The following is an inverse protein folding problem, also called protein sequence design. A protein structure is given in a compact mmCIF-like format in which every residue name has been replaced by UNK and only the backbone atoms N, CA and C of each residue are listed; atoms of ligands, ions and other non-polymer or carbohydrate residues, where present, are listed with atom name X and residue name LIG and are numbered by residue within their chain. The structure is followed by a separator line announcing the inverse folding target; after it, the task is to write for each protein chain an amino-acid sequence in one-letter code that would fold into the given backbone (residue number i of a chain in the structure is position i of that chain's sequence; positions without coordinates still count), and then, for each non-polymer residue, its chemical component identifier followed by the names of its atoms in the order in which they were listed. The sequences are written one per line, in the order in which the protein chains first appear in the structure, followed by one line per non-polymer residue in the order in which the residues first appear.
data_IF_254507771304
#
_entry.id   IF_254507771304
#
_cell.length_a   1.000
_cell.length_b   1.000
_cell.length_c   1.000
_cell.angle_alpha   90.00
_cell.angle_beta   90.00
_cell.angle_gamma   90.00
#
_symmetry.space_group_name_H-M   'P 1'
#
loop_
_entity.id
_entity.type
_entity.pdbx_description
1 polymer ?
#
# COMPACT_ATOMS: atom_id res chain seq x y z
N UNK A 1 -0.35 6.62 -23.73
CA UNK A 1 0.11 6.05 -22.89
C UNK A 1 -0.73 4.51 -23.61
N UNK A 2 -0.21 4.12 -24.37
CA UNK A 2 -0.68 3.04 -25.13
C UNK A 2 0.33 1.64 -24.47
N UNK A 3 -0.85 0.89 -23.92
CA UNK A 3 -0.30 -0.54 -23.55
C UNK A 3 -0.04 -1.36 -24.46
N UNK A 4 0.75 -1.32 -25.15
CA UNK A 4 1.76 -2.13 -26.29
C UNK A 4 1.87 -3.87 -25.58
N UNK A 5 1.01 -5.14 -25.89
CA UNK A 5 1.07 -6.50 -25.77
C UNK A 5 1.73 -6.76 -27.20
N UNK A 6 2.93 -6.95 -27.10
CA UNK A 6 3.46 -7.65 -28.80
C UNK A 6 3.65 -9.35 -28.22
N UNK A 7 2.75 -10.19 -28.54
CA UNK A 7 3.05 -11.42 -28.42
C UNK A 7 4.68 -11.94 -29.20
N UNK A 8 5.22 -12.69 -28.30
CA UNK A 8 6.10 -12.87 -29.01
C UNK A 8 5.96 -14.67 -30.17
N UNK A 9 6.02 -14.81 -31.15
CA UNK A 9 6.07 -15.55 -31.83
C UNK A 9 6.94 -17.12 -31.78
N UNK A 10 6.41 -17.85 -31.95
CA UNK A 10 7.08 -19.16 -31.61
C UNK A 10 8.28 -19.66 -32.46
N UNK A 11 9.29 -19.98 -31.95
CA UNK A 11 10.60 -19.94 -32.95
C UNK A 11 10.26 -21.90 -33.26
N UNK A 12 10.97 -21.72 -34.38
CA UNK A 12 10.78 -22.77 -35.19
C UNK A 12 12.08 -23.67 -34.77
N UNK A 13 11.00 -25.31 -34.78
CA UNK A 13 11.66 -26.57 -34.35
C UNK A 13 12.51 -27.19 -35.32
N UNK A 14 13.88 -27.32 -34.64
CA UNK A 14 15.01 -28.12 -35.42
C UNK A 14 14.39 -29.78 -35.13
N UNK A 15 14.77 -30.80 -35.73
CA UNK A 15 14.45 -31.78 -35.44
C UNK A 15 15.98 -32.43 -35.10
N UNK A 16 15.81 -34.06 -34.92
CA UNK A 16 16.95 -34.05 -33.84
C UNK A 16 18.51 -35.07 -33.89
N UNK A 17 19.23 -34.61 -33.14
CA UNK A 17 20.76 -35.26 -33.48
C UNK A 17 21.71 -34.58 -33.12
N UNK A 18 22.79 -34.04 -32.18
CA UNK A 18 23.91 -34.83 -31.96
C UNK A 18 24.15 -33.66 -30.35
N UNK A 19 24.65 -34.91 -29.54
CA UNK A 19 25.19 -34.35 -27.79
C UNK A 19 26.91 -33.66 -28.55
N UNK A 20 27.13 -32.75 -27.32
CA UNK A 20 28.13 -32.72 -26.61
C UNK A 20 28.72 -30.95 -26.39
N UNK A 21 29.31 -31.12 -25.24
CA UNK A 21 30.08 -29.79 -24.36
C UNK A 21 29.50 -28.88 -24.11
N UNK A 22 29.70 -28.50 -23.04
CA UNK A 22 29.93 -26.96 -21.65
C UNK A 22 31.36 -26.67 -21.86
N UNK A 23 31.62 -25.61 -22.23
CA UNK A 23 32.57 -24.76 -20.82
C UNK A 23 31.99 -23.48 -19.96
N UNK A 24 32.70 -23.50 -18.68
CA UNK A 24 32.39 -22.87 -17.59
C UNK A 24 33.23 -21.42 -17.91
N UNK A 25 32.65 -20.45 -17.02
CA UNK A 25 33.70 -19.29 -16.50
C UNK A 25 33.55 -17.91 -17.28
N UNK A 26 32.79 -16.83 -16.92
CA UNK A 26 33.49 -15.74 -16.31
C UNK A 26 32.04 -14.68 -16.55
N UNK A 27 32.37 -13.57 -15.62
CA UNK A 27 31.36 -12.56 -15.75
C UNK A 27 32.03 -11.02 -16.51
N UNK A 28 31.46 -10.43 -17.40
CA UNK A 28 31.25 -9.18 -17.50
C UNK A 28 30.90 -8.39 -16.34
N UNK A 29 31.79 -7.48 -15.86
CA UNK A 29 31.52 -5.85 -15.34
C UNK A 29 31.81 -5.08 -16.73
N UNK A 30 30.57 -4.26 -17.21
CA UNK A 30 31.02 -3.14 -17.88
C UNK A 30 29.90 -2.16 -17.42
N UNK A 31 30.34 -0.78 -17.07
CA UNK A 31 30.02 0.10 -16.47
C UNK A 31 29.25 0.67 -17.62
N UNK A 32 28.07 1.32 -17.09
CA UNK A 32 27.14 2.26 -18.43
C UNK A 32 26.34 3.61 -17.32
N UNK A 33 27.37 4.74 -17.41
CA UNK A 33 26.77 5.94 -17.24
C UNK A 33 26.03 6.06 -18.16
N UNK A 34 24.56 6.68 -18.20
CA UNK A 34 23.52 6.73 -19.25
C UNK A 34 22.56 7.96 -19.03
N UNK A 35 23.91 8.63 -19.92
CA UNK A 35 22.54 9.87 -20.29
C UNK A 35 21.64 10.98 -19.85
N UNK A 36 21.76 11.79 -19.65
CA UNK A 36 21.18 13.07 -19.04
C UNK A 36 20.38 13.45 -19.65
N UNK A 37 19.78 12.99 -21.37
CA UNK A 37 19.29 13.59 -22.54
C UNK A 37 18.29 13.28 -23.21
N UNK A 38 17.29 12.51 -22.33
CA UNK A 38 15.93 12.64 -22.62
C UNK A 38 14.85 12.71 -21.79
N UNK A 39 15.20 14.04 -21.05
CA UNK A 39 13.72 14.28 -19.79
C UNK A 39 13.57 15.47 -20.58
N UNK A 40 11.88 15.13 -20.47
CA UNK A 40 10.87 16.48 -20.76
C UNK A 40 11.09 17.72 -20.00
N UNK A 41 11.14 19.08 -20.85
CA UNK A 41 11.55 20.19 -20.07
C UNK A 41 10.81 19.88 -18.93
N UNK A 42 9.32 20.02 -19.02
CA UNK A 42 8.62 19.92 -17.79
C UNK A 42 8.67 18.90 -16.48
N UNK A 43 9.59 17.97 -16.85
CA UNK A 43 9.49 16.97 -15.96
C UNK A 43 10.66 17.36 -15.35
N UNK A 44 11.94 18.01 -15.81
CA UNK A 44 13.09 18.75 -15.23
C UNK A 44 12.50 19.74 -13.91
N UNK A 45 11.45 20.56 -14.84
CA UNK A 45 10.88 21.82 -13.40
C UNK A 45 10.24 21.31 -12.32
N UNK A 46 9.76 20.26 -12.25
CA UNK A 46 9.12 19.36 -11.23
C UNK A 46 10.40 19.15 -10.63
N UNK A 47 10.95 18.04 -10.81
CA UNK A 47 12.08 17.29 -10.04
C UNK A 47 12.78 18.72 -9.62
N UNK A 48 13.32 19.73 -10.23
CA UNK A 48 14.13 20.88 -9.58
C UNK A 48 13.16 21.59 -8.74
N UNK A 49 12.01 21.78 -8.37
CA UNK A 49 10.83 21.99 -7.71
C UNK A 49 11.45 21.09 -6.19
N UNK A 50 11.32 19.81 -6.45
CA UNK A 50 11.65 18.80 -4.86
C UNK A 50 12.94 18.73 -4.48
N UNK A 51 13.88 19.38 -5.39
CA UNK A 51 15.33 19.30 -4.96
C UNK A 51 16.04 20.90 -4.40
N UNK A 52 15.38 22.12 -4.78
CA UNK A 52 14.96 23.35 -4.00
C UNK A 52 14.66 23.18 -2.29
N UNK A 53 13.72 21.90 -2.48
CA UNK A 53 13.34 22.05 -1.18
C UNK A 53 14.23 21.36 -0.16
N UNK A 54 15.55 21.22 -0.16
CA UNK A 54 15.93 20.11 0.50
C UNK A 54 17.11 20.72 0.79
N UNK A 55 17.74 22.11 0.18
CA UNK A 55 18.81 23.03 0.35
C UNK A 55 18.99 24.44 1.38
N UNK A 56 19.12 23.98 2.52
CA UNK A 56 18.89 25.15 3.59
C UNK A 56 20.70 25.72 3.90
N UNK A 57 21.16 26.31 3.10
CA UNK A 57 22.22 26.85 3.46
C UNK A 57 23.69 26.77 4.40
N UNK A 58 24.91 26.50 3.58
CA UNK A 58 26.33 26.83 4.44
C UNK A 58 26.93 28.03 4.33
N UNK A 59 26.84 29.29 5.05
CA UNK A 59 27.79 30.22 4.95
C UNK A 59 29.01 30.56 5.86
N UNK A 60 29.88 30.44 5.40
CA UNK A 60 31.04 30.51 6.45
C UNK A 60 31.30 32.00 6.99
N UNK A 61 32.05 31.84 8.06
CA UNK A 61 32.50 32.89 9.31
C UNK A 61 33.07 34.31 8.72
N UNK A 62 33.83 35.20 9.86
CA UNK A 62 33.87 36.25 9.59
C UNK A 62 34.49 37.59 9.58
N UNK A 63 34.33 38.71 9.65
CA UNK A 63 35.75 40.07 9.37
C UNK A 63 34.30 41.03 9.85
N UNK A 64 35.33 42.29 10.10
CA UNK A 64 34.37 43.18 11.93
C UNK A 64 34.22 44.67 11.42
N UNK A 65 32.84 45.18 11.80
CA UNK A 65 33.24 46.69 12.41
C UNK A 65 32.97 47.81 11.62
N UNK A 66 32.76 48.95 12.05
CA UNK A 66 31.94 49.35 13.25
C UNK A 66 30.59 50.62 13.02
N UNK A 67 29.56 51.01 13.97
CA UNK A 67 28.90 52.11 14.33
C UNK A 67 27.78 52.12 13.73
N UNK A 68 26.80 53.09 14.09
CA UNK A 68 26.18 53.48 15.47
C UNK A 68 25.09 53.74 15.08
N UNK A 69 24.72 54.15 16.10
CA UNK A 69 23.39 54.55 17.23
C UNK A 69 21.57 54.73 16.52
N UNK A 70 20.98 54.97 17.35
CA UNK A 70 19.89 55.02 17.78
C UNK A 70 18.48 54.52 17.40
N UNK A 71 17.56 54.29 18.25
CA UNK A 71 16.02 54.11 18.30
C UNK A 71 15.48 55.57 18.77
N UNK A 72 14.08 55.82 18.09
CA UNK A 72 12.71 54.80 18.00
C UNK A 72 11.15 55.02 17.68
N UNK A 73 10.69 54.29 16.90
CA UNK A 73 9.22 53.61 17.80
C UNK A 73 8.32 53.37 16.64
N UNK A 74 7.92 52.12 17.43
CA UNK A 74 6.37 51.57 16.94
C UNK A 74 6.23 51.18 15.51
N UNK A 75 6.10 49.74 15.31
CA UNK A 75 4.84 49.40 15.84
C UNK A 75 5.19 47.57 14.57
N UNK A 76 4.43 46.50 15.49
CA UNK A 76 3.83 44.73 14.86
C UNK A 76 4.20 43.92 14.64
N UNK A 77 4.29 43.10 15.17
CA UNK A 77 4.18 41.55 15.17
C UNK A 77 5.24 40.86 14.11
N UNK A 78 5.98 39.79 14.28
CA UNK A 78 5.74 38.63 15.90
C UNK A 78 6.25 37.43 15.28
N UNK A 79 7.53 37.53 15.70
CA UNK A 79 8.43 36.06 15.65
C UNK A 79 8.19 35.18 17.25
N UNK A 80 7.80 34.03 16.73
CA UNK A 80 7.69 32.74 17.74
C UNK A 80 9.07 32.52 19.14
N UNK A 81 9.67 32.94 19.67
CA UNK A 81 10.09 32.66 20.59
C UNK A 81 9.60 32.11 21.43
N UNK A 82 9.57 30.07 21.48
CA UNK A 82 8.52 29.16 22.44
C UNK A 82 9.61 27.99 23.06
N UNK A 83 11.22 28.39 22.99
CA UNK A 83 11.85 27.61 23.65
C UNK A 83 12.16 28.19 25.18
N UNK A 84 11.73 27.83 26.08
CA UNK A 84 11.71 28.18 27.31
C UNK A 84 10.95 27.63 28.51
N UNK A 85 11.13 26.42 28.72
CA UNK A 85 11.15 25.73 30.28
C UNK A 85 9.55 25.94 31.06
N UNK A 86 9.47 24.57 31.03
CA UNK A 86 9.47 24.04 32.70
C UNK A 86 8.42 22.93 33.35
N UNK A 87 9.49 22.39 33.54
CA UNK A 87 8.86 21.22 34.15
C UNK A 87 7.76 21.32 35.68
N UNK A 88 6.47 21.00 35.18
CA UNK A 88 5.38 20.86 36.37
C UNK A 88 4.74 19.42 36.68
N UNK A 89 5.21 18.97 38.23
CA UNK A 89 4.48 17.51 38.23
C UNK A 89 3.16 17.78 38.49
N UNK A 90 2.48 17.22 37.26
CA UNK A 90 0.53 17.02 37.23
C UNK A 90 0.55 15.82 36.38
N UNK A 91 1.24 14.60 36.94
CA UNK A 91 0.37 13.43 35.93
C UNK A 91 -1.23 13.00 36.40
N UNK A 92 -2.00 13.07 35.08
CA UNK A 92 -2.91 12.21 35.48
C UNK A 92 -2.17 10.99 34.41
N UNK A 93 -2.49 10.13 35.77
CA UNK A 93 -2.06 8.56 35.30
C UNK A 93 -3.00 8.45 33.86
N UNK A 94 -3.13 8.12 32.50
CA UNK A 94 -3.49 7.39 31.29
C UNK A 94 -3.57 6.14 32.22
N UNK A 95 -4.69 5.71 32.88
CA UNK A 95 -5.09 4.53 32.89
C UNK A 95 -6.07 4.12 31.52
N UNK A 96 -4.97 3.57 30.32
CA UNK A 96 -5.99 2.70 29.37
C UNK A 96 -6.94 2.41 30.03
N UNK A 97 -7.86 2.48 29.35
CA UNK A 97 -9.30 1.32 30.01
C UNK A 97 -9.24 0.64 28.67
N UNK A 98 -8.22 -0.35 28.39
CA UNK A 98 -8.75 -1.62 28.00
C UNK A 98 -10.23 -1.80 28.23
N UNK A 99 -11.06 -1.77 27.18
CA UNK A 99 -12.33 -2.97 27.41
C UNK A 99 -12.16 -4.01 27.33
N UNK A 100 -11.77 -4.66 28.49
CA UNK A 100 -11.63 -6.61 28.47
C UNK A 100 -12.64 -7.15 27.74
N UNK A 101 -12.40 -7.01 26.59
CA UNK A 101 -13.44 -8.25 25.40
C UNK A 101 -13.78 -9.78 26.65
N UNK A 102 -15.24 -9.62 26.28
CA UNK A 102 -15.81 -11.25 27.21
C UNK A 102 -14.82 -12.32 26.76
N UNK A 103 -14.59 -13.23 27.79
CA UNK A 103 -14.15 -14.18 27.71
C UNK A 103 -14.60 -15.55 26.90
N UNK A 104 -14.10 -15.16 25.47
CA UNK A 104 -14.21 -16.13 24.27
C UNK A 104 -14.53 -17.83 24.85
N UNK A 105 -15.28 -18.20 24.07
CA UNK A 105 -15.49 -20.38 24.73
C UNK A 105 -14.04 -20.35 23.67
N UNK A 106 -13.30 -21.05 24.56
CA UNK A 106 -12.05 -22.03 23.72
C UNK A 106 -12.21 -22.70 22.61
N UNK A 107 -13.34 -23.38 22.45
CA UNK A 107 -13.80 -24.20 21.56
C UNK A 107 -14.86 -23.24 20.28
N UNK A 108 -14.64 -22.26 20.39
CA UNK A 108 -15.50 -21.51 19.32
C UNK A 108 -14.32 -21.39 17.93
N UNK A 109 -15.04 -21.67 16.72
CA UNK A 109 -14.40 -21.57 15.64
C UNK A 109 -13.61 -20.75 15.33
N UNK A 110 -13.84 -19.12 15.87
CA UNK A 110 -13.19 -18.12 15.64
C UNK A 110 -12.34 -17.72 16.34
N UNK A 111 -11.71 -18.54 17.38
CA UNK A 111 -10.89 -18.63 18.17
C UNK A 111 -9.94 -19.52 17.54
N UNK A 112 -10.10 -20.96 17.46
CA UNK A 112 -9.36 -21.92 16.62
C UNK A 112 -8.65 -21.42 15.76
N UNK A 113 -9.23 -20.32 14.66
CA UNK A 113 -8.36 -19.66 13.52
C UNK A 113 -7.72 -18.55 14.02
N UNK A 114 -7.69 -18.00 14.86
CA UNK A 114 -6.43 -17.06 15.41
C UNK A 114 -5.39 -17.47 15.03
N UNK A 115 -4.57 -16.64 14.24
CA UNK A 115 -2.95 -16.99 14.36
C UNK A 115 -2.44 -17.09 16.19
N UNK A 116 -1.38 -18.25 16.52
CA UNK A 116 -0.63 -18.13 17.35
C UNK A 116 0.65 -17.78 17.31
N UNK A 117 1.23 -17.58 15.82
CA UNK A 117 2.73 -17.54 15.58
C UNK A 117 2.74 -16.28 15.15
N UNK A 118 3.40 -14.66 15.03
CA UNK A 118 3.97 -14.03 14.46
C UNK A 118 5.55 -13.66 14.24
N UNK A 119 5.52 -13.06 12.92
CA UNK A 119 7.13 -12.71 12.54
C UNK A 119 7.25 -11.22 12.70
N UNK A 120 8.12 -11.17 13.23
CA UNK A 120 8.82 -9.53 13.66
C UNK A 120 9.20 -8.73 12.30
N UNK A 121 9.84 -9.33 10.90
CA UNK A 121 10.27 -8.82 9.87
C UNK A 121 9.03 -8.75 8.95
N UNK A 122 8.37 -9.61 9.13
CA UNK A 122 7.27 -9.81 7.88
C UNK A 122 6.04 -8.53 8.95
N UNK A 123 5.58 -8.03 9.78
CA UNK A 123 5.23 -7.07 10.62
C UNK A 123 5.38 -6.00 9.95
N UNK A 124 7.14 -5.59 9.89
CA UNK A 124 7.96 -4.53 9.53
C UNK A 124 7.83 -4.56 7.98
N UNK A 125 7.77 -5.56 7.18
CA UNK A 125 7.84 -4.97 6.00
C UNK A 125 6.30 -5.00 5.62
N UNK A 126 5.42 -5.48 6.16
CA UNK A 126 4.14 -4.87 6.32
C UNK A 126 3.82 -3.27 6.22
N UNK A 127 4.29 -2.80 7.45
CA UNK A 127 4.57 -1.59 7.65
C UNK A 127 5.33 -0.54 7.00
N UNK A 128 6.08 -0.98 6.38
CA UNK A 128 7.07 0.08 5.22
C UNK A 128 6.40 -0.25 4.35
N UNK A 129 5.94 -1.36 3.66
CA UNK A 129 4.69 -1.39 2.42
C UNK A 129 3.99 -0.46 2.48
N UNK A 130 3.32 -0.25 3.80
CA UNK A 130 1.71 0.71 3.68
C UNK A 130 2.50 2.07 3.51
N UNK A 131 3.28 2.73 4.23
CA UNK A 131 3.66 3.55 4.26
C UNK A 131 4.93 4.28 3.02
N UNK A 132 4.91 3.31 1.81
CA UNK A 132 5.81 3.71 1.07
C UNK A 132 5.07 4.33 -0.62
N UNK A 133 5.54 5.17 -0.84
CA UNK A 133 4.99 5.80 -2.14
C UNK A 133 3.85 5.03 -2.70
N UNK A 134 4.70 3.66 -2.80
CA UNK A 134 4.12 2.76 -4.29
C UNK A 134 3.11 2.25 -3.64
N UNK A 135 2.70 1.57 -2.26
CA UNK A 135 2.06 1.02 -1.46
C UNK A 135 0.90 2.36 -1.14
N UNK A 136 0.72 3.13 -0.88
CA UNK A 136 -0.59 4.34 -1.09
C UNK A 136 -0.53 4.70 -2.58
N UNK A 137 -0.08 4.44 -3.51
CA UNK A 137 -0.75 5.00 -4.81
C UNK A 137 -1.83 4.45 -4.93
N UNK A 138 -2.11 3.97 -5.21
CA UNK A 138 -3.75 2.78 -5.10
C UNK A 138 -4.59 3.31 -4.28
N UNK A 139 -4.40 3.91 -3.08
CA UNK A 139 -5.36 4.37 -2.21
C UNK A 139 -5.80 5.82 -2.33
N UNK A 140 -4.38 6.74 -2.62
CA UNK A 140 -4.67 8.06 -3.02
C UNK A 140 -5.44 8.33 -4.28
N UNK A 141 -5.30 6.84 -4.92
CA UNK A 141 -6.06 7.08 -6.82
C UNK A 141 -7.45 7.03 -6.43
N UNK A 142 -7.73 5.76 -5.46
CA UNK A 142 -9.26 5.55 -5.35
C UNK A 142 -9.95 6.87 -4.51
N UNK A 143 -9.48 6.98 -3.42
CA UNK A 143 -10.33 7.68 -2.36
C UNK A 143 -9.51 9.12 -2.55
N UNK A 144 -8.50 9.83 -2.95
CA UNK A 144 -8.07 10.80 -2.54
C UNK A 144 -7.59 10.87 -1.46
N UNK A 145 -7.05 10.14 -0.49
CA UNK A 145 -6.47 10.41 0.55
C UNK A 145 -4.98 8.98 1.13
N UNK A 146 -4.37 9.17 2.10
CA UNK A 146 -3.31 8.87 2.19
C UNK A 146 -4.04 7.11 3.39
N UNK A 147 -4.01 6.15 2.90
CA UNK A 147 -4.21 5.18 4.08
C UNK A 147 -3.88 5.10 5.20
N UNK A 148 -4.00 5.06 6.50
CA UNK A 148 -3.29 4.95 8.06
C UNK A 148 -3.07 3.76 7.86
N UNK A 149 -1.66 3.97 8.18
CA UNK A 149 -0.45 2.37 8.27
C UNK A 149 -0.66 2.11 9.59
N UNK A 150 -1.28 2.76 10.72
CA UNK A 150 -1.08 2.81 12.01
C UNK A 150 -1.15 1.54 12.62
N UNK A 151 -1.94 1.04 12.28
CA UNK A 151 -2.23 -0.92 12.22
C UNK A 151 -0.91 -1.90 12.68
N UNK A 152 -0.48 -1.77 10.87
CA UNK A 152 0.60 -2.26 10.65
C UNK A 152 1.89 -1.89 11.60
N UNK A 153 1.98 -0.57 12.49
CA UNK A 153 3.13 -0.31 13.04
C UNK A 153 2.58 -0.77 14.55
N UNK A 154 1.60 -0.93 14.92
CA UNK A 154 1.00 -1.67 16.17
C UNK A 154 1.87 -2.68 15.81
N UNK A 155 1.34 -3.52 15.20
CA UNK A 155 1.70 -4.69 15.07
C UNK A 155 3.19 -5.11 14.75
N UNK A 156 4.01 -4.74 14.29
CA UNK A 156 5.79 -4.64 14.68
C UNK A 156 5.88 -4.30 16.12
N UNK A 157 5.70 -3.11 16.36
CA UNK A 157 5.65 -2.95 17.99
C UNK A 157 4.95 -3.88 18.67
N UNK A 158 4.09 -4.55 18.95
CA UNK A 158 3.52 -5.47 19.34
C UNK A 158 4.79 -6.53 19.35
N UNK A 159 5.01 -7.13 18.09
CA UNK A 159 5.83 -8.28 18.49
C UNK A 159 7.15 -7.65 18.52
N UNK A 160 7.87 -6.93 18.63
CA UNK A 160 8.76 -6.22 19.30
C UNK A 160 8.97 -5.88 21.22
N UNK A 161 7.77 -6.46 21.37
CA UNK A 161 7.62 -6.07 22.82
C UNK A 161 7.38 -7.51 23.19
N UNK A 162 6.63 -8.55 22.26
CA UNK A 162 6.62 -10.02 23.21
C UNK A 162 8.11 -10.60 22.63
N UNK A 163 8.65 -10.35 21.87
CA UNK A 163 9.81 -11.15 21.26
C UNK A 163 10.54 -11.96 22.71
N UNK A 164 10.58 -11.40 23.87
CA UNK A 164 11.26 -11.85 24.96
C UNK A 164 10.45 -13.23 25.62
N UNK A 165 8.79 -13.33 25.09
CA UNK A 165 8.11 -14.46 25.57
C UNK A 165 8.34 -15.51 24.93
N UNK A 166 8.13 -16.68 25.72
CA UNK A 166 8.45 -18.21 25.06
C UNK A 166 7.08 -18.82 25.35
N UNK A 167 7.16 -19.75 24.59
CA UNK A 167 6.18 -20.82 24.34
C UNK A 167 4.40 -20.35 24.53
N UNK A 168 3.68 -20.89 25.63
CA UNK A 168 2.40 -20.41 25.55
C UNK A 168 1.73 -19.24 26.01
N UNK A 169 2.77 -18.29 26.36
CA UNK A 169 2.87 -16.90 27.06
C UNK A 169 2.70 -16.26 25.74
N UNK A 170 3.75 -16.79 24.95
CA UNK A 170 4.03 -15.88 23.63
C UNK A 170 2.54 -16.00 22.86
N UNK A 171 2.11 -17.38 22.71
CA UNK A 171 1.00 -17.94 21.78
C UNK A 171 -0.37 -17.02 22.25
N UNK A 172 -0.57 -17.25 23.34
CA UNK A 172 -1.62 -16.21 24.27
C UNK A 172 -2.31 -14.88 24.20
N UNK A 173 -0.70 -14.25 24.19
CA UNK A 173 -0.59 -12.63 23.96
C UNK A 173 -0.62 -12.66 22.64
N UNK A 174 -0.04 -13.17 21.35
CA UNK A 174 -0.78 -13.04 20.06
C UNK A 174 -1.72 -13.14 19.28
N UNK A 175 -2.50 -13.88 20.19
CA UNK A 175 -4.08 -14.93 20.33
C UNK A 175 -4.78 -13.29 20.92
N UNK A 176 -4.35 -13.01 21.70
CA UNK A 176 -5.08 -12.16 22.17
C UNK A 176 -5.39 -10.47 21.58
N UNK A 177 -4.19 -10.44 21.06
CA UNK A 177 -3.81 -9.37 19.67
C UNK A 177 -4.82 -9.34 18.57
N UNK A 178 -4.34 -10.41 18.26
CA UNK A 178 -5.62 -10.88 16.83
C UNK A 178 -6.86 -10.69 17.21
N UNK A 179 -7.42 -11.09 18.40
CA UNK A 179 -9.03 -11.29 19.05
C UNK A 179 -8.93 -9.63 19.16
N UNK A 180 -8.30 -8.89 19.68
CA UNK A 180 -8.73 -7.72 19.83
C UNK A 180 -8.39 -6.57 18.39
N UNK A 181 -7.78 -7.12 17.47
CA UNK A 181 -7.66 -6.52 16.03
C UNK A 181 -8.94 -6.75 15.37
N UNK A 182 -9.73 -7.88 15.49
CA UNK A 182 -10.62 -8.79 14.93
C UNK A 182 -12.03 -7.85 15.43
N UNK A 183 -11.66 -7.61 16.37
CA UNK A 183 -13.06 -6.80 17.86
C UNK A 183 -12.90 -5.44 17.18
N UNK A 184 -11.72 -4.78 16.86
CA UNK A 184 -11.70 -3.19 16.40
C UNK A 184 -12.11 -3.02 14.64
N UNK A 185 -12.06 -4.33 14.14
CA UNK A 185 -12.46 -4.31 12.66
C UNK A 185 -14.07 -4.84 12.68
N UNK A 186 -14.11 -5.72 13.21
CA UNK A 186 -15.84 -6.28 13.20
C UNK A 186 -16.86 -6.40 13.84
N UNK A 187 -16.45 -6.00 15.62
CA UNK A 187 -17.33 -5.98 16.67
C UNK A 187 -18.11 -4.79 16.54
N UNK A 188 -19.17 -4.77 17.65
CA UNK A 188 -20.69 -4.24 17.48
C UNK A 188 -20.44 -2.51 17.14
N UNK A 189 -21.54 -2.79 15.76
CA UNK A 189 -21.67 -1.30 15.54
C UNK A 189 -20.69 -1.14 14.27
N UNK A 190 -19.82 -2.00 13.77
CA UNK A 190 -19.12 -2.07 12.95
C UNK A 190 -19.91 -2.70 11.34
N UNK A 191 -19.62 -1.90 9.87
CA UNK A 191 -20.47 -3.01 8.85
C UNK A 191 -19.52 -4.10 7.90
N UNK A 192 -20.65 -4.85 8.63
CA UNK A 192 -20.13 -6.13 8.73
C UNK A 192 -20.70 -6.95 7.04
N UNK A 193 -20.34 -8.04 6.66
CA UNK A 193 -21.30 -8.78 5.43
C UNK A 193 -22.29 -9.00 6.38
N UNK A 194 -22.20 -9.72 7.46
CA UNK A 194 -23.13 -10.38 8.05
C UNK A 194 -24.57 -9.17 8.53
N UNK A 195 -24.03 -8.10 8.49
CA UNK A 195 -25.62 -7.28 8.22
C UNK A 195 -26.44 -7.14 7.38
N UNK A 196 -25.73 -7.40 5.73
CA UNK A 196 -26.19 -8.00 4.69
C UNK A 196 -26.75 -9.25 4.39
N UNK A 197 -25.77 -10.67 4.54
CA UNK A 197 -25.78 -11.56 4.29
C UNK A 197 -25.86 -12.43 5.80
N UNK A 198 -27.23 -13.53 6.10
CA UNK A 198 -27.56 -14.10 7.17
C UNK A 198 -26.87 -15.48 6.74
N UNK A 199 -26.15 -16.21 7.47
CA UNK A 199 -25.57 -17.48 7.39
C UNK A 199 -26.13 -18.36 7.54
N UNK A 200 -26.69 -19.30 6.76
CA UNK A 200 -28.12 -20.36 6.37
C UNK A 200 -28.02 -21.45 7.58
N UNK A 201 -29.06 -21.54 8.15
CA UNK A 201 -29.36 -22.59 9.37
C UNK A 201 -29.16 -24.14 8.96
N UNK A 202 -29.38 -23.92 7.35
CA UNK A 202 -29.04 -25.75 6.91
C UNK A 202 -28.72 -25.50 5.70
N UNK A 203 -27.66 -26.91 5.36
CA UNK A 203 -27.02 -26.84 4.27
C UNK A 203 -27.83 -27.16 3.29
N UNK A 204 -26.99 -26.70 1.99
CA UNK A 204 -28.07 -26.70 0.85
C UNK A 204 -27.91 -28.09 0.61
N UNK A 205 -29.04 -28.50 -0.08
CA UNK A 205 -28.77 -30.02 -0.42
C UNK A 205 -28.06 -30.02 -2.11
N UNK A 206 -27.24 -31.50 -1.92
CA UNK A 206 -26.50 -31.53 -3.17
C UNK A 206 -27.66 -31.23 -4.28
N UNK A 207 -26.82 -31.32 -5.57
CA UNK A 207 -26.83 -30.93 -6.94
C UNK A 207 -28.05 -29.46 -6.80
N UNK A 208 -28.54 -28.28 -6.12
CA UNK A 208 -29.43 -27.22 -5.96
C UNK A 208 -29.09 -26.17 -6.36
N UNK A 209 -27.36 -25.82 -5.84
CA UNK A 209 -26.86 -24.55 -6.34
C UNK A 209 -25.33 -25.14 -7.01
N UNK A 210 -25.59 -24.19 -8.30
CA UNK A 210 -24.87 -23.65 -9.52
C UNK A 210 -24.88 -25.10 -10.77
N UNK A 211 -25.82 -25.68 -10.56
CA UNK A 211 -26.31 -27.07 -11.22
C UNK A 211 -26.44 -26.39 -12.93
N UNK A 212 -26.35 -25.33 -12.92
CA UNK A 212 -26.50 -24.75 -14.81
C UNK A 212 -24.99 -24.60 -15.30
N UNK A 213 -25.06 -25.59 -16.47
CA UNK A 213 -23.82 -25.93 -17.12
C UNK A 213 -23.51 -24.70 -17.30
N UNK A 214 -22.14 -24.28 -17.69
CA UNK A 214 -21.50 -23.54 -18.31
C UNK A 214 -21.09 -23.83 -19.72
N UNK A 215 -22.06 -23.42 -20.78
CA UNK A 215 -22.00 -23.17 -22.29
C UNK A 215 -20.94 -22.53 -22.72
N UNK A 216 -19.98 -23.16 -22.70
CA UNK A 216 -18.69 -22.23 -23.44
C UNK A 216 -18.92 -21.75 -24.58
N UNK A 217 -19.59 -20.51 -25.06
CA UNK A 217 -19.55 -19.63 -26.06
C UNK A 217 -18.97 -20.13 -27.68
N UNK A 218 -19.28 -20.88 -28.26
CA UNK A 218 -19.11 -21.29 -29.53
C UNK A 218 -18.54 -20.33 -30.82
N UNK A 219 -18.44 -18.75 -30.56
CA UNK A 219 -17.41 -17.55 -30.99
C UNK A 219 -16.33 -17.98 -30.51
N UNK A 220 -15.38 -17.67 -31.50
CA UNK A 220 -14.28 -16.84 -31.27
C UNK A 220 -14.05 -15.58 -30.72
N UNK A 221 -12.91 -15.83 -30.09
CA UNK A 221 -12.59 -14.33 -29.10
C UNK A 221 -12.40 -13.28 -30.75
N UNK A 222 -11.88 -13.45 -31.57
CA UNK A 222 -11.38 -12.44 -32.63
C UNK A 222 -13.06 -12.03 -33.51
N UNK A 223 -14.11 -13.23 -33.25
CA UNK A 223 -15.02 -12.88 -33.82
C UNK A 223 -16.26 -12.03 -33.21
N UNK A 224 -16.06 -12.35 -31.59
CA UNK A 224 -16.64 -11.59 -30.30
C UNK A 224 -15.91 -10.03 -30.30
N UNK A 225 -14.61 -10.06 -30.74
CA UNK A 225 -14.31 -8.66 -30.97
C UNK A 225 -14.77 -7.94 -31.89
N UNK A 226 -14.84 -8.08 -32.97
CA UNK A 226 -15.34 -7.68 -34.41
C UNK A 226 -16.54 -7.30 -34.07
N UNK A 227 -17.63 -8.48 -33.96
CA UNK A 227 -18.81 -7.68 -33.51
C UNK A 227 -19.12 -6.34 -32.32
N UNK A 228 -18.44 -6.64 -31.39
CA UNK A 228 -18.81 -5.87 -30.44
C UNK A 228 -17.80 -4.23 -31.10
N UNK A 229 -16.81 -4.43 -32.15
CA UNK A 229 -16.67 -2.66 -32.41
C UNK A 229 -17.51 -2.61 -33.58
N UNK A 230 -18.33 -3.30 -34.11
CA UNK A 230 -19.02 -3.22 -35.07
C UNK A 230 -20.92 -2.65 -34.60
N UNK A 231 -20.86 -3.27 -33.28
CA UNK A 231 -21.91 -2.63 -32.43
C UNK A 231 -21.72 -1.32 -31.53
N UNK A 232 -20.69 -1.00 -31.41
CA UNK A 232 -20.44 0.41 -30.89
C UNK A 232 -20.02 1.17 -32.09
N UNK A 233 -19.94 0.94 -33.81
CA UNK A 233 -20.12 1.72 -34.25
C UNK A 233 -21.28 2.17 -34.82
N UNK A 234 -22.21 1.10 -34.53
CA UNK A 234 -23.83 1.13 -34.71
C UNK A 234 -24.75 2.13 -33.66
N UNK A 235 -23.61 1.81 -32.44
CA UNK A 235 -24.70 2.93 -31.46
C UNK A 235 -23.96 4.24 -31.96
N UNK A 236 -23.04 4.58 -32.18
CA UNK A 236 -21.98 6.18 -32.52
C UNK A 236 -22.75 6.15 -33.84
N UNK A 237 -23.19 5.85 -34.47
CA UNK A 237 -23.71 6.51 -36.17
C UNK A 237 -25.15 7.08 -35.51
N UNK A 238 -25.95 5.70 -34.71
CA UNK A 238 -27.72 5.96 -34.42
C UNK A 238 -27.36 7.12 -33.65
N UNK A 239 -26.04 7.59 -32.37
CA UNK A 239 -26.42 8.94 -31.57
C UNK A 239 -25.42 9.98 -32.58
N UNK A 240 -25.44 10.16 -34.00
CA UNK A 240 -24.62 11.08 -34.70
C UNK A 240 -23.18 11.23 -34.26
N UNK A 241 -22.55 10.57 -33.76
CA UNK A 241 -21.42 11.21 -33.17
C UNK A 241 -20.17 10.59 -34.10
N UNK A 242 -20.39 10.92 -35.39
CA UNK A 242 -19.42 10.37 -36.80
C UNK A 242 -18.39 10.96 -36.74
N UNK A 243 -18.17 12.33 -36.10
CA UNK A 243 -17.15 13.34 -36.54
C UNK A 243 -16.14 14.00 -35.64
N UNK A 244 -16.20 12.92 -34.34
CA UNK A 244 -15.20 13.70 -32.88
C UNK A 244 -13.89 12.51 -33.05
N UNK A 245 -13.21 12.57 -34.13
CA UNK A 245 -11.66 12.33 -33.76
C UNK A 245 -11.21 13.02 -34.92
N UNK A 246 -10.49 13.87 -33.78
CA UNK A 246 -9.03 14.28 -34.11
C UNK A 246 -8.27 14.03 -33.06
#
# INVERSE_FOLDING_TARGET
MGWLWASPSPPKSPAPGQASQAPASTPPSSSTASNDSDIDPEIQKFIAMFQSEGKQEEPAAPQPTPSSSTAPSKSSSSTSSWFSLKSSPNSPSQTNNRTITPPADPNSVSETLLPTEMSCRQAFDMAFHCQSVGGQWNHIYRYGTMRSCSEHWEDFWFCMRIKSYTGTMKEEAIKAHYRQKEHDKYGDGKPNSEDIWQARTTKVPPGTAFTEKFEEPTLDDEEWQRMEMDRRRQIRTGLGIEGASA
#
